data_IF_792988433128
#
_entry.id   IF_792988433128
#
_cell.length_a   1.000
_cell.length_b   1.000
_cell.length_c   1.000
_cell.angle_alpha   90.00
_cell.angle_beta   90.00
_cell.angle_gamma   90.00
#
_symmetry.space_group_name_H-M   'P 1'
#
loop_
_entity.id
_entity.type
_entity.pdbx_description
1 polymer ?
#
# COMPACT_ATOMS: atom_id res chain seq x y z
N UNK A 1 8.79 18.00 3.66
CA UNK A 1 7.56 17.38 3.25
C UNK A 1 7.26 16.12 2.71
N UNK A 2 7.89 15.64 2.05
CA UNK A 2 7.42 14.04 1.65
C UNK A 2 8.29 13.06 2.63
N UNK A 3 9.26 13.45 3.53
CA UNK A 3 9.70 12.66 4.07
C UNK A 3 8.74 12.82 5.56
N UNK A 4 7.50 13.29 5.86
CA UNK A 4 7.09 13.28 7.20
C UNK A 4 5.65 12.45 6.97
N UNK A 5 5.33 12.32 5.21
CA UNK A 5 4.32 11.40 5.01
C UNK A 5 5.13 9.79 4.50
N UNK A 6 6.54 10.02 4.76
CA UNK A 6 7.02 8.40 4.57
C UNK A 6 6.81 7.97 6.18
N UNK A 7 7.25 9.40 7.11
CA UNK A 7 7.41 8.65 8.25
C UNK A 7 6.04 8.09 9.16
N UNK A 8 5.07 8.63 8.61
CA UNK A 8 3.76 8.67 8.87
C UNK A 8 3.52 7.37 8.58
N UNK A 9 3.76 7.11 7.00
CA UNK A 9 3.20 5.78 6.30
C UNK A 9 3.75 4.77 6.68
N UNK A 10 5.24 4.38 7.18
CA UNK A 10 5.69 3.26 7.59
C UNK A 10 4.67 2.94 8.87
N UNK A 11 4.76 3.15 10.07
CA UNK A 11 4.12 2.68 11.06
C UNK A 11 2.56 2.31 10.54
N UNK A 12 2.09 3.42 10.17
CA UNK A 12 0.51 3.30 9.39
C UNK A 12 0.46 1.69 8.71
N UNK A 13 1.37 1.43 7.40
CA UNK A 13 1.42 0.51 6.97
C UNK A 13 1.09 -0.96 7.48
N UNK A 14 2.09 -0.89 8.78
CA UNK A 14 2.51 -1.95 9.32
C UNK A 14 1.17 -2.24 10.39
N UNK A 15 0.64 -1.21 11.06
CA UNK A 15 -0.66 -1.38 11.94
C UNK A 15 -1.58 -2.05 10.63
N UNK A 16 -2.22 -1.27 9.80
CA UNK A 16 -3.01 -1.90 8.82
C UNK A 16 -2.71 -2.99 7.72
N UNK A 17 -1.40 -3.40 7.65
CA UNK A 17 -1.29 -4.88 6.94
C UNK A 17 -1.95 -6.35 8.39
N UNK A 18 -1.18 -6.16 9.72
CA UNK A 18 -2.23 -6.88 10.33
C UNK A 18 -3.58 -6.99 9.94
N UNK A 19 -4.38 -6.06 10.36
CA UNK A 19 -5.85 -6.51 10.18
C UNK A 19 -6.39 -6.82 8.71
N UNK A 20 -5.32 -6.17 7.82
CA UNK A 20 -5.98 -6.67 6.32
C UNK A 20 -5.63 -8.15 5.72
N UNK A 21 -4.41 -8.34 6.64
CA UNK A 21 -4.18 -10.40 6.32
C UNK A 21 -5.67 -10.91 7.16
N UNK A 22 -5.68 -10.57 8.55
CA UNK A 22 -6.77 -11.51 9.23
C UNK A 22 -7.82 -11.02 8.20
N UNK A 23 -8.32 -10.19 7.75
CA UNK A 23 -10.02 -9.98 6.75
C UNK A 23 -9.66 -10.71 5.83
N UNK A 24 -8.04 -10.90 5.01
CA UNK A 24 -7.87 -12.20 3.95
C UNK A 24 -8.09 -13.37 4.40
N UNK A 25 -8.56 -13.72 5.61
CA UNK A 25 -8.51 -15.32 6.24
C UNK A 25 -7.26 -15.60 6.50
N UNK A 26 -6.36 -15.11 6.66
CA UNK A 26 -4.98 -15.47 6.76
C UNK A 26 -4.50 -15.39 8.31
N UNK A 27 -4.47 -16.12 9.01
CA UNK A 27 -4.37 -16.21 10.45
C UNK A 27 -2.67 -16.34 10.47
N UNK A 28 -2.20 -15.82 11.80
CA UNK A 28 -0.51 -15.82 12.02
C UNK A 28 -0.03 -17.48 12.36
N UNK A 29 -1.31 -17.97 13.02
CA UNK A 29 -0.95 -19.55 13.65
C UNK A 29 -1.60 -20.34 12.75
N UNK A 30 -2.50 -20.16 12.01
CA UNK A 30 -3.04 -21.47 11.35
C UNK A 30 -1.95 -21.33 9.81
N UNK A 31 -1.32 -20.33 9.06
CA UNK A 31 -0.71 -20.39 8.07
C UNK A 31 0.69 -20.64 8.33
N UNK A 32 1.66 -21.51 7.42
CA UNK A 32 2.77 -21.72 7.23
C UNK A 32 3.17 -20.10 7.39
N UNK A 33 4.34 -20.06 7.89
CA UNK A 33 5.27 -18.85 8.33
C UNK A 33 5.57 -18.39 6.64
N UNK A 34 6.09 -19.29 5.88
CA UNK A 34 6.82 -19.62 4.32
C UNK A 34 5.79 -18.79 3.47
N UNK A 35 4.42 -19.32 3.69
CA UNK A 35 3.24 -18.47 2.71
C UNK A 35 3.06 -17.31 3.36
N UNK A 36 2.87 -16.65 4.54
CA UNK A 36 2.44 -16.08 5.47
C UNK A 36 3.02 -14.53 4.95
N UNK A 37 4.55 -14.73 5.24
CA UNK A 37 5.40 -13.26 5.06
C UNK A 37 5.55 -12.90 3.56
N UNK A 38 5.56 -13.80 2.20
CA UNK A 38 5.07 -13.45 1.04
C UNK A 38 3.86 -12.47 0.63
N UNK A 39 2.73 -13.39 1.32
CA UNK A 39 1.01 -12.57 1.59
C UNK A 39 1.29 -11.11 1.70
N UNK A 40 1.70 -11.01 3.33
CA UNK A 40 2.14 -10.04 4.19
C UNK A 40 2.66 -9.17 3.24
N UNK A 41 4.13 -9.20 1.81
CA UNK A 41 4.32 -8.02 1.74
C UNK A 41 3.93 -8.08 0.45
N UNK A 42 3.03 -8.83 -0.22
CA UNK A 42 2.19 -8.60 -1.63
C UNK A 42 1.09 -7.51 -0.75
N UNK A 43 0.22 -7.65 0.10
CA UNK A 43 -0.90 -6.99 0.58
C UNK A 43 -0.48 -6.04 1.33
N UNK A 44 0.81 -5.73 1.69
CA UNK A 44 1.48 -4.57 2.15
C UNK A 44 1.62 -3.52 1.16
N UNK A 45 2.14 -4.06 0.17
CA UNK A 45 2.36 -3.13 -0.89
C UNK A 45 1.74 -2.51 -1.28
N UNK A 46 0.69 -2.69 -1.95
CA UNK A 46 -0.26 -1.95 -2.50
C UNK A 46 -1.16 -1.48 -1.38
N UNK A 47 -1.15 -2.00 0.32
CA UNK A 47 -1.80 -0.94 1.28
C UNK A 47 -0.47 0.39 1.07
N UNK A 48 0.43 0.29 0.91
CA UNK A 48 1.53 1.36 0.71
C UNK A 48 1.09 2.06 0.19
N UNK A 49 0.94 1.71 -1.15
CA UNK A 49 0.80 2.72 -2.60
C UNK A 49 -0.55 3.25 -2.33
N UNK A 50 -1.59 3.13 -1.82
CA UNK A 50 -3.00 3.80 -0.95
C UNK A 50 -2.66 4.78 -0.35
N UNK A 51 -1.88 4.20 0.95
CA UNK A 51 -1.29 5.11 1.69
C UNK A 51 -0.50 6.31 1.40
N UNK A 52 0.31 6.55 0.53
CA UNK A 52 1.28 7.47 -0.08
C UNK A 52 0.09 7.87 -0.37
N UNK A 53 -1.17 8.23 -1.39
CA UNK A 53 -1.96 8.88 -1.84
C UNK A 53 -2.87 9.59 -0.91
N UNK A 54 -3.41 8.79 -0.29
CA UNK A 54 -4.49 9.79 0.51
C UNK A 54 -3.58 10.41 1.44
N UNK A 55 -2.43 10.23 2.41
CA UNK A 55 -1.82 10.70 2.90
C UNK A 55 -0.67 12.11 2.02
N UNK A 56 -0.45 11.87 0.83
CA UNK A 56 -0.14 12.68 0.12
C UNK A 56 -1.22 14.10 -0.13
N UNK A 57 -2.05 13.38 -0.43
CA UNK A 57 -3.25 14.02 -1.02
C UNK A 57 -3.95 15.02 0.36
N UNK A 58 -3.57 14.42 1.96
CA UNK A 58 -4.39 15.10 2.92
C UNK A 58 -2.98 16.37 3.00
N UNK A 59 -1.85 16.23 2.64
CA UNK A 59 -0.92 16.97 3.44
C UNK A 59 -0.12 18.17 1.67
N UNK A 60 -1.54 18.06 0.46
CA UNK A 60 -1.26 18.88 0.12
C UNK A 60 -0.08 18.59 -0.99
N UNK A 61 0.92 17.12 -1.45
CA UNK A 61 1.54 16.94 -1.71
C UNK A 61 0.62 15.74 -3.04
N UNK A 62 -0.22 15.85 -3.30
CA UNK A 62 -1.41 14.81 -4.51
C UNK A 62 0.14 15.30 -5.77
N UNK A 63 -0.38 16.05 -6.31
CA UNK A 63 0.67 16.50 -7.82
C UNK A 63 1.91 15.37 -7.67
N UNK A 64 2.48 15.45 -6.93
CA UNK A 64 4.17 14.41 -6.60
C UNK A 64 3.67 12.99 -6.40
N UNK A 65 2.24 12.54 -6.35
CA UNK A 65 1.64 11.12 -5.51
C UNK A 65 1.19 10.56 -6.42
N UNK A 66 0.47 11.32 -6.90
CA UNK A 66 -0.53 10.88 -8.43
C UNK A 66 0.13 10.11 -9.29
N UNK A 67 0.92 10.93 -10.18
CA UNK A 67 1.72 10.35 -10.95
C UNK A 67 2.04 9.27 -10.31
N UNK A 68 3.04 8.88 -9.53
CA UNK A 68 3.59 7.93 -9.43
C UNK A 68 2.83 6.32 -9.04
N UNK A 69 1.69 6.70 -8.28
CA UNK A 69 0.01 6.06 -8.22
C UNK A 69 0.13 5.40 -9.62
N UNK A 70 -0.30 6.64 -10.31
CA UNK A 70 -1.19 6.23 -11.60
C UNK A 70 0.29 5.31 -12.52
N UNK A 71 1.53 5.48 -12.37
CA UNK A 71 3.06 4.76 -12.90
C UNK A 71 2.55 3.10 -12.55
N UNK A 72 2.24 2.96 -11.03
CA UNK A 72 1.82 1.26 -10.68
C UNK A 72 1.21 0.97 -11.06
N UNK A 73 -0.22 1.48 -11.24
CA UNK A 73 -1.72 0.83 -11.83
C UNK A 73 -1.36 0.90 -13.15
N UNK A 74 -0.75 1.45 -13.44
CA UNK A 74 -0.54 1.18 -15.29
C UNK A 74 0.18 -0.24 -15.52
N UNK A 75 1.07 -0.56 -13.94
CA UNK A 75 1.74 -2.57 -14.40
C UNK A 75 0.80 -3.15 -14.17
N UNK A 76 -0.36 -2.79 -13.07
CA UNK A 76 -1.53 -3.39 -12.74
C UNK A 76 -2.04 -4.33 -14.40
N UNK A 77 -2.16 -3.43 -15.17
CA UNK A 77 -2.84 -3.54 -16.58
C UNK A 77 -4.31 -2.47 -16.13
N UNK A 78 -5.04 -1.87 -15.19
CA UNK A 78 -6.26 -1.10 -15.33
C UNK A 78 -5.91 0.07 -16.00
N UNK A 79 -4.78 0.63 -16.71
CA UNK A 79 -4.63 1.61 -16.87
C UNK A 79 -4.73 1.77 -18.66
N UNK A 80 -5.49 1.50 -19.35
CA UNK A 80 -5.37 1.33 -21.42
C UNK A 80 -6.09 2.40 -21.89
N UNK A 81 -6.10 3.23 -21.00
CA UNK A 81 -7.62 4.17 -21.95
C UNK A 81 -7.67 5.73 -20.51
N UNK A 82 -7.35 6.12 -20.40
CA UNK A 82 -7.63 7.58 -20.64
C UNK A 82 -6.64 8.80 -20.71
N UNK A 83 -6.98 8.83 -22.37
CA UNK A 83 -6.17 10.08 -23.04
C UNK A 83 -6.44 11.30 -22.45
#
# INVERSE_FOLDING_TARGET
>A
MVMLTFSLNGPLALWISGPMLEAFGIERDSSSPWVFWPLRILVMTPTYQLLLVVTGTILGQHEYFWPRFMKRLRWIGLFRRIG
#
